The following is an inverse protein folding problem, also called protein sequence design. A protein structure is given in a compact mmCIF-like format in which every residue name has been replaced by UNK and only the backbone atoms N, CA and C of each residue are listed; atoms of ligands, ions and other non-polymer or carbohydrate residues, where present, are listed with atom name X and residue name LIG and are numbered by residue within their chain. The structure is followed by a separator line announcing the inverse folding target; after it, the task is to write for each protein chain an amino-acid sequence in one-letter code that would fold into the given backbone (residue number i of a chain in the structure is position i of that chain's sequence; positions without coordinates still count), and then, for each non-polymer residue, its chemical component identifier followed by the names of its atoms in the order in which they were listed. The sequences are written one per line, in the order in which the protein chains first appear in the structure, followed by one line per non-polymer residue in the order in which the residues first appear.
data_IF_959560180965
#
_entry.id   IF_959560180965
#
_cell.length_a   1.000
_cell.length_b   1.000
_cell.length_c   1.000
_cell.angle_alpha   90.00
_cell.angle_beta   90.00
_cell.angle_gamma   90.00
#
_symmetry.space_group_name_H-M   'P 1'
#
loop_
_entity.id
_entity.type
_entity.pdbx_description
1 polymer ?
#
# COMPACT_ATOMS: atom_id res chain seq x y z
N UNK A 1 48.76 -7.85 -21.67
CA UNK A 1 48.05 -7.32 -22.68
C UNK A 1 46.44 -8.44 -23.32
N UNK A 2 45.59 -7.52 -23.15
CA UNK A 2 44.36 -7.47 -22.09
C UNK A 2 43.20 -8.81 -22.31
N UNK A 3 43.01 -8.41 -20.64
CA UNK A 3 41.26 -7.81 -20.09
C UNK A 3 39.86 -8.63 -20.98
N UNK A 4 39.38 -8.86 -20.36
CA UNK A 4 37.86 -9.22 -20.62
C UNK A 4 37.73 -9.64 -18.78
N UNK A 5 37.11 -8.48 -18.03
CA UNK A 5 36.72 -8.41 -17.25
C UNK A 5 35.07 -7.78 -17.68
N UNK A 6 34.65 -8.82 -18.07
CA UNK A 6 32.79 -8.67 -18.17
C UNK A 6 32.12 -8.13 -17.59
N UNK A 7 32.13 -6.78 -17.14
CA UNK A 7 31.51 -6.24 -15.98
C UNK A 7 30.28 -6.04 -16.55
N UNK A 8 29.21 -7.21 -16.50
CA UNK A 8 28.07 -6.39 -16.68
C UNK A 8 27.27 -5.43 -15.57
N UNK A 9 27.25 -4.29 -16.65
CA UNK A 9 26.48 -3.03 -16.35
C UNK A 9 25.40 -3.13 -16.28
N UNK A 10 25.00 -3.53 -15.11
CA UNK A 10 23.63 -3.77 -14.13
C UNK A 10 22.63 -2.18 -13.85
N UNK A 11 22.51 -1.31 -15.54
CA UNK A 11 21.85 -0.29 -15.26
C UNK A 11 20.63 -0.07 -14.82
N UNK A 12 21.12 0.12 -13.62
CA UNK A 12 19.77 0.56 -12.53
C UNK A 12 18.62 1.68 -13.41
N UNK A 13 17.71 1.18 -14.17
CA UNK A 13 16.87 2.00 -14.79
C UNK A 13 15.79 2.42 -13.57
N UNK A 14 15.49 4.01 -13.14
CA UNK A 14 15.34 4.49 -12.76
C UNK A 14 13.95 5.18 -12.94
N UNK A 15 12.88 5.34 -12.25
CA UNK A 15 11.44 6.21 -12.72
C UNK A 15 11.30 6.87 -11.73
N UNK A 16 10.76 8.34 -11.92
CA UNK A 16 10.25 9.55 -11.01
C UNK A 16 8.40 8.97 -10.41
N UNK A 17 7.95 8.86 -10.02
CA UNK A 17 7.09 8.04 -9.14
C UNK A 17 6.07 9.25 -9.44
N UNK A 18 4.70 9.43 -9.85
CA UNK A 18 4.01 10.16 -10.11
C UNK A 18 3.34 10.84 -9.20
N UNK A 19 3.36 10.62 -7.84
CA UNK A 19 3.01 10.83 -6.61
C UNK A 19 3.79 11.88 -6.17
N UNK A 20 4.99 11.66 -5.02
CA UNK A 20 5.83 12.15 -4.74
C UNK A 20 6.94 12.74 -4.96
N UNK A 21 7.04 12.02 -6.67
CA UNK A 21 8.35 12.76 -7.48
C UNK A 21 9.88 12.08 -7.52
N UNK A 22 9.48 11.50 -6.63
CA UNK A 22 10.99 10.64 -5.61
C UNK A 22 11.46 9.64 -6.92
N UNK A 23 12.73 9.11 -6.83
CA UNK A 23 13.06 8.40 -8.05
C UNK A 23 13.23 6.66 -7.28
N UNK A 24 12.29 5.91 -8.24
CA UNK A 24 11.94 5.00 -8.07
C UNK A 24 12.95 3.74 -8.63
N UNK A 25 13.32 2.73 -8.16
CA UNK A 25 13.93 1.45 -8.88
C UNK A 25 13.56 1.10 -10.25
N UNK A 26 13.44 0.74 -11.25
CA UNK A 26 12.34 0.72 -12.47
C UNK A 26 12.15 -1.18 -12.03
N UNK A 27 12.93 -1.70 -11.54
CA UNK A 27 12.21 -3.43 -10.60
C UNK A 27 11.67 -3.10 -9.44
N UNK A 28 11.68 -2.09 -8.88
CA UNK A 28 10.40 -2.05 -7.80
C UNK A 28 8.97 -1.60 -8.03
N UNK A 29 7.99 -2.48 -7.52
CA UNK A 29 6.87 -2.54 -7.65
C UNK A 29 6.30 -1.27 -6.41
N UNK A 30 6.67 -0.71 -6.28
CA UNK A 30 6.30 0.20 -5.14
C UNK A 30 7.19 1.18 -4.28
N UNK A 31 6.66 2.63 -4.85
CA UNK A 31 7.59 3.68 -4.42
C UNK A 31 7.54 3.58 -2.81
N UNK A 32 8.85 3.58 -2.30
CA UNK A 32 9.20 3.23 -0.76
C UNK A 32 8.83 4.69 0.06
N UNK A 33 8.97 5.64 -0.45
CA UNK A 33 8.51 6.96 0.10
C UNK A 33 6.63 6.96 0.25
N UNK A 34 5.93 6.84 -0.33
CA UNK A 34 4.59 6.85 -0.19
C UNK A 34 3.77 5.48 -1.16
N UNK A 35 4.42 4.40 -1.41
CA UNK A 35 3.45 3.40 -1.08
C UNK A 35 2.74 3.14 -2.85
N UNK A 36 3.13 4.15 -3.40
CA UNK A 36 2.09 4.14 -4.54
C UNK A 36 3.11 3.06 -5.68
N UNK A 37 2.53 2.37 -6.68
CA UNK A 37 2.84 1.88 -7.55
C UNK A 37 3.37 2.65 -8.75
N UNK A 38 4.54 2.66 -9.59
CA UNK A 38 4.50 3.46 -10.75
C UNK A 38 4.26 3.12 -11.91
N UNK A 39 3.89 1.85 -11.64
CA UNK A 39 3.01 0.71 -12.88
C UNK A 39 1.80 1.28 -12.81
N UNK A 40 1.18 1.59 -13.93
CA UNK A 40 -0.07 2.46 -14.09
C UNK A 40 -1.08 0.91 -14.39
N UNK A 41 -0.37 0.20 -14.89
CA UNK A 41 -1.50 -1.03 -14.90
C UNK A 41 -1.78 -1.92 -13.51
N UNK A 42 -0.28 -1.85 -12.78
CA UNK A 42 -0.93 -2.44 -11.22
C UNK A 42 -1.41 -1.64 -10.49
N UNK A 43 -1.08 0.06 -10.75
CA UNK A 43 -2.42 1.01 -10.07
C UNK A 43 -3.43 0.85 -10.28
N UNK A 44 -4.15 0.26 -11.87
CA UNK A 44 -5.36 0.27 -12.01
C UNK A 44 -5.97 -1.10 -11.31
N UNK A 45 -5.39 -2.28 -11.14
CA UNK A 45 -6.00 -3.54 -10.77
C UNK A 45 -5.91 -3.65 -9.22
N UNK A 46 -4.98 -2.75 -8.60
CA UNK A 46 -5.04 -2.47 -7.03
C UNK A 46 -6.10 -1.64 -6.69
N UNK A 47 -6.64 -0.67 -7.37
CA UNK A 47 -8.06 -0.07 -7.40
C UNK A 47 -9.41 -0.80 -7.43
N UNK A 48 -9.11 -1.66 -8.46
CA UNK A 48 -10.50 -2.47 -9.30
C UNK A 48 -10.46 -3.75 -7.70
N UNK A 49 -9.34 -3.78 -7.10
CA UNK A 49 -9.60 -4.96 -6.14
C UNK A 49 -9.75 -4.37 -5.13
N UNK A 50 -9.67 -2.87 -4.41
CA UNK A 50 -10.19 -1.97 -3.71
C UNK A 50 -11.56 -1.46 -3.41
N UNK A 51 -12.65 -1.51 -4.87
CA UNK A 51 -13.23 -0.82 -5.10
C UNK A 51 -14.53 -2.05 -4.99
N UNK A 52 -13.86 -3.39 -5.40
CA UNK A 52 -14.68 -4.82 -4.56
C UNK A 52 -14.50 -4.67 -3.35
N UNK A 53 -13.92 -4.51 -2.89
CA UNK A 53 -13.45 -4.85 -1.60
C UNK A 53 -14.67 -3.73 -0.62
N UNK A 54 -14.43 -2.74 -0.78
CA UNK A 54 -15.15 -1.73 -0.30
C UNK A 54 -16.63 -2.09 -0.34
N UNK A 55 -17.55 -2.84 -1.76
CA UNK A 55 -18.86 -2.74 -1.67
C UNK A 55 -19.39 -4.31 -1.39
N UNK A 56 -18.34 -4.58 -0.70
CA UNK A 56 -18.58 -6.45 0.37
C UNK A 56 -18.55 -5.43 1.47
N UNK A 57 -17.48 -4.27 1.86
CA UNK A 57 -18.28 -3.76 3.34
C UNK A 57 -19.39 -3.39 3.30
N UNK A 58 -19.67 -2.78 2.10
CA UNK A 58 -21.11 -2.27 1.96
C UNK A 58 -22.31 -3.00 2.62
N UNK A 59 -22.02 -4.18 1.91
CA UNK A 59 -23.05 -5.33 2.05
C UNK A 59 -22.97 -5.76 3.62
N UNK A 60 -21.90 -6.01 3.82
CA UNK A 60 -21.59 -6.35 5.45
C UNK A 60 -22.38 -5.19 6.23
N UNK A 61 -21.77 -4.10 6.09
CA UNK A 61 -22.59 -3.02 6.97
C UNK A 61 -24.11 -3.18 6.48
N UNK A 62 -24.94 -4.18 5.84
CA UNK A 62 -26.39 -4.18 6.19
C UNK A 62 -26.76 -4.73 6.90
N UNK A 63 -26.22 -5.99 7.30
CA UNK A 63 -26.42 -6.74 8.53
C UNK A 63 -26.17 -6.28 9.93
N UNK A 64 -27.24 -6.31 10.60
CA UNK A 64 -27.50 -5.70 12.11
C UNK A 64 -26.29 -6.47 13.01
N UNK A 65 -25.83 -7.71 12.59
CA UNK A 65 -24.80 -8.49 13.90
C UNK A 65 -23.48 -7.67 13.41
N UNK A 66 -23.28 -7.81 12.38
CA UNK A 66 -21.69 -7.40 11.45
C UNK A 66 -21.82 -5.99 12.02
N UNK A 67 -22.97 -4.92 12.23
CA UNK A 67 -22.84 -3.21 12.71
C UNK A 67 -22.50 -2.99 13.93
N UNK A 68 -23.55 -4.43 14.79
CA UNK A 68 -23.26 -4.23 16.67
C UNK A 68 -21.63 -4.75 16.74
N UNK A 69 -21.21 -5.83 16.16
CA UNK A 69 -19.86 -6.00 16.41
C UNK A 69 -18.61 -4.75 16.16
N UNK A 70 -18.65 -4.34 14.86
CA UNK A 70 -18.07 -2.96 14.72
C UNK A 70 -17.92 -2.30 15.62
N UNK A 71 -19.18 -1.75 15.92
CA UNK A 71 -19.60 -0.15 16.99
C UNK A 71 -18.79 -0.71 18.67
N UNK A 72 -19.21 -1.80 18.48
CA UNK A 72 -18.35 -2.33 20.16
C UNK A 72 -16.89 -2.24 19.90
N UNK A 73 -16.47 -2.70 18.84
CA UNK A 73 -15.05 -3.13 18.20
C UNK A 73 -14.39 -1.54 18.43
N UNK A 74 -14.84 -0.52 17.80
CA UNK A 74 -14.46 1.03 17.30
C UNK A 74 -14.73 1.37 18.67
N UNK A 75 -15.59 1.25 19.68
CA UNK A 75 -15.47 1.89 21.36
C UNK A 75 -14.07 1.03 21.82
N UNK A 76 -14.12 -0.12 22.03
CA UNK A 76 -12.97 -0.30 22.38
C UNK A 76 -11.67 -0.15 22.13
N UNK A 77 -11.26 0.17 20.66
CA UNK A 77 -10.37 0.75 20.74
C UNK A 77 -9.89 2.00 20.77
N UNK A 78 -11.16 3.13 20.50
CA UNK A 78 -11.22 4.67 21.29
C UNK A 78 -10.89 4.42 22.57
N UNK A 79 -11.92 3.76 23.52
CA UNK A 79 -11.36 3.80 24.93
C UNK A 79 -9.95 3.11 25.20
N UNK A 80 -8.89 2.11 24.54
CA UNK A 80 -7.76 1.88 24.43
C UNK A 80 -6.95 2.42 24.41
N UNK A 81 -7.64 3.70 23.11
CA UNK A 81 -6.53 5.01 23.07
C UNK A 81 -6.12 6.20 23.76
N UNK A 82 -7.34 6.40 24.19
CA UNK A 82 -7.04 7.61 25.96
C UNK A 82 -6.65 7.13 27.27
N UNK A 83 -6.30 5.85 27.37
CA UNK A 83 -5.07 5.46 28.22
C UNK A 83 -3.58 5.81 27.67
N UNK A 84 -2.86 6.91 28.55
CA UNK A 84 -1.68 6.90 27.90
C UNK A 84 -0.75 6.21 28.92
N UNK A 85 0.57 5.21 28.00
CA UNK A 85 1.19 4.25 28.83
C UNK A 85 1.48 4.73 30.08
N UNK A 86 0.62 3.99 31.48
CA UNK A 86 1.46 4.48 32.54
C UNK A 86 2.96 4.04 32.55
N UNK A 87 3.90 4.73 33.07
CA UNK A 87 5.36 4.39 33.18
C UNK A 87 5.73 3.49 34.08
#
# INVERSE_FOLDING_TARGET
MPSQEEKSKITLTTIVCPRCKRRVSAEDKFCSACGMTPDSKTAVKIEQERVKADRIMDMLLKDPEVRSLLARKIYELYASSQHPPTS
#
